data_IF_343803704046
#
_entry.id   IF_343803704046
#
_cell.length_a   1.000
_cell.length_b   1.000
_cell.length_c   1.000
_cell.angle_alpha   90.00
_cell.angle_beta   90.00
_cell.angle_gamma   90.00
#
_symmetry.space_group_name_H-M   'P 1'
#
loop_
_entity.id
_entity.type
_entity.pdbx_description
1 polymer ?
#
# COMPACT_ATOMS: atom_id res chain seq x y z
N UNK A 1 14.90 -0.63 -21.24
CA UNK A 1 14.44 -1.04 -19.84
C UNK A 1 13.12 -1.89 -20.30
N UNK A 2 12.89 -3.17 -19.09
CA UNK A 2 12.57 -4.25 -19.38
C UNK A 2 10.61 -3.57 -19.25
N UNK A 3 9.93 -4.89 -19.70
CA UNK A 3 8.28 -4.83 -19.72
C UNK A 3 7.97 -5.30 -18.59
N UNK A 4 7.49 -4.70 -17.83
CA UNK A 4 6.82 -5.04 -16.56
C UNK A 4 5.44 -5.20 -16.42
N UNK A 5 4.56 -6.22 -16.02
CA UNK A 5 3.15 -5.24 -15.89
C UNK A 5 3.27 -4.99 -14.65
N UNK A 6 1.99 -3.95 -14.24
CA UNK A 6 1.66 -3.04 -13.00
C UNK A 6 2.15 -4.18 -11.55
N UNK A 7 1.03 -5.41 -11.61
CA UNK A 7 1.52 -6.56 -10.68
C UNK A 7 2.87 -6.56 -10.28
N UNK A 8 3.45 -6.72 -10.75
CA UNK A 8 5.23 -7.26 -10.77
C UNK A 8 5.72 -5.70 -9.92
N UNK A 9 5.42 -4.94 -11.36
CA UNK A 9 5.97 -3.44 -10.58
C UNK A 9 5.97 -3.08 -9.10
N UNK A 10 4.48 -2.97 -8.52
CA UNK A 10 4.26 -3.50 -7.17
C UNK A 10 5.13 -4.38 -6.05
N UNK A 11 5.09 -5.58 -6.75
CA UNK A 11 5.91 -6.73 -6.22
C UNK A 11 7.15 -6.12 -5.89
N UNK A 12 7.92 -5.96 -7.11
CA UNK A 12 9.32 -5.07 -7.03
C UNK A 12 9.38 -4.11 -6.13
N UNK A 13 8.93 -2.73 -6.09
CA UNK A 13 8.94 -2.08 -4.97
C UNK A 13 8.26 -2.37 -3.77
N UNK A 14 7.73 -3.49 -3.61
CA UNK A 14 7.61 -4.09 -2.35
C UNK A 14 8.75 -4.85 -1.98
N UNK A 15 9.61 -5.89 -2.38
CA UNK A 15 10.99 -6.11 -2.10
C UNK A 15 11.98 -5.23 -2.26
N UNK A 16 11.87 -4.08 -3.06
CA UNK A 16 13.18 -3.07 -2.80
C UNK A 16 12.93 -2.64 -1.58
N UNK A 17 12.30 -2.51 -0.81
CA UNK A 17 11.29 -1.65 0.43
C UNK A 17 12.05 -2.41 1.40
N UNK A 18 11.38 -3.99 1.52
CA UNK A 18 11.65 -4.71 2.23
C UNK A 18 12.89 -4.92 2.27
N UNK A 19 13.75 -4.92 1.42
CA UNK A 19 14.99 -5.39 1.39
C UNK A 19 16.07 -4.03 2.20
N UNK A 20 15.29 -3.11 1.69
CA UNK A 20 16.13 -1.80 2.05
C UNK A 20 16.13 -1.25 3.65
N UNK A 21 14.62 -1.68 4.35
CA UNK A 21 14.58 -1.12 5.58
C UNK A 21 13.94 -2.41 6.13
N UNK A 22 14.63 -2.84 7.09
CA UNK A 22 13.88 -3.90 8.08
C UNK A 22 12.96 -3.38 9.20
N UNK A 23 12.34 -1.81 9.20
CA UNK A 23 11.30 -1.79 9.51
C UNK A 23 10.15 -1.69 8.33
N UNK A 24 10.22 -1.80 7.51
CA UNK A 24 9.02 -2.23 6.66
C UNK A 24 8.67 -3.69 6.89
N UNK A 25 7.39 -4.01 6.76
CA UNK A 25 6.86 -4.68 6.89
C UNK A 25 5.05 -4.90 6.02
N UNK A 26 4.57 -6.14 5.61
CA UNK A 26 3.49 -6.40 4.85
C UNK A 26 2.61 -6.89 5.95
N UNK A 27 1.44 -6.24 6.06
CA UNK A 27 0.37 -6.35 6.44
C UNK A 27 -1.20 -6.69 5.52
N UNK A 28 -2.09 -7.85 6.26
CA UNK A 28 -3.64 -7.80 5.34
C UNK A 28 -3.87 -9.04 5.84
N UNK A 29 -5.05 -9.78 4.38
CA UNK A 29 -5.78 -10.78 5.00
C UNK A 29 -5.22 -11.39 3.70
N UNK A 30 -4.87 -12.54 3.87
CA UNK A 30 -4.35 -13.98 2.88
C UNK A 30 -3.28 -13.48 2.32
N UNK A 31 -2.56 -12.55 2.77
CA UNK A 31 -1.42 -12.42 2.04
C UNK A 31 -0.18 -13.82 1.71
N UNK A 32 -0.20 -14.82 2.76
CA UNK A 32 0.42 -15.62 2.13
C UNK A 32 -0.24 -16.65 1.01
N UNK A 33 -1.44 -16.19 1.17
CA UNK A 33 -2.16 -17.22 -0.11
C UNK A 33 -1.88 -16.08 -1.72
N UNK A 34 -1.32 -15.05 -1.20
CA UNK A 34 -1.30 -13.70 -2.70
C UNK A 34 -2.55 -13.58 -3.16
N UNK A 35 -3.64 -13.54 -2.61
CA UNK A 35 -5.02 -13.59 -3.47
C UNK A 35 -4.91 -12.25 -4.29
N UNK A 36 -4.18 -11.79 -3.63
CA UNK A 36 -4.31 -10.07 -4.82
C UNK A 36 -2.81 -10.23 -5.57
N UNK A 37 -1.88 -11.40 -5.57
CA UNK A 37 -1.02 -11.31 -6.45
C UNK A 37 0.15 -10.37 -6.14
N UNK A 38 0.71 -9.40 -5.86
CA UNK A 38 1.54 -8.39 -5.34
C UNK A 38 2.61 -9.81 -4.00
N UNK A 39 2.00 -10.15 -3.17
CA UNK A 39 2.77 -10.76 -2.03
C UNK A 39 3.41 -12.31 -2.47
N UNK A 40 2.95 -12.82 -3.32
CA UNK A 40 3.60 -14.05 -3.86
C UNK A 40 5.24 -14.46 -3.94
N UNK A 41 5.15 -15.59 -3.21
CA UNK A 41 6.77 -15.75 -2.87
C UNK A 41 7.40 -15.10 -2.16
N UNK A 42 6.58 -14.04 -0.94
CA UNK A 42 7.51 -12.90 0.08
C UNK A 42 7.36 -13.62 0.96
N UNK A 43 6.29 -14.46 1.64
CA UNK A 43 6.55 -15.20 3.11
C UNK A 43 7.59 -16.03 3.00
N UNK A 44 8.28 -16.75 1.88
CA UNK A 44 9.55 -17.63 1.91
C UNK A 44 10.47 -16.81 1.96
N UNK A 45 10.46 -15.62 1.00
CA UNK A 45 11.58 -14.41 1.09
C UNK A 45 11.87 -13.75 2.35
N UNK A 46 10.98 -13.18 3.35
CA UNK A 46 11.09 -12.27 3.90
C UNK A 46 10.86 -12.78 5.89
N UNK A 47 10.22 -14.00 5.17
CA UNK A 47 9.64 -14.56 6.73
C UNK A 47 8.20 -14.02 7.57
N UNK A 48 7.54 -14.71 8.23
CA UNK A 48 6.37 -14.71 8.66
C UNK A 48 6.27 -13.21 9.58
N UNK A 49 7.23 -12.94 9.95
CA UNK A 49 7.22 -11.84 10.59
C UNK A 49 6.89 -9.97 10.05
N UNK A 50 7.62 -10.50 8.85
CA UNK A 50 7.68 -9.37 7.77
C UNK A 50 6.04 -9.95 6.71
N UNK A 51 5.95 -10.46 6.78
CA UNK A 51 4.48 -10.55 5.92
C UNK A 51 3.44 -11.49 6.52
N UNK A 52 2.44 -10.81 7.54
CA UNK A 52 1.80 -11.09 8.38
C UNK A 52 0.39 -10.92 7.69
N UNK A 53 -0.07 -12.52 8.01
CA UNK A 53 -1.58 -12.27 7.71
C UNK A 53 -2.25 -12.15 8.94
N UNK A 54 -3.78 -11.28 8.88
CA UNK A 54 -3.62 -10.58 10.02
C UNK A 54 -5.13 -11.29 10.23
N UNK A 55 -5.94 -11.02 11.38
CA UNK A 55 -7.53 -10.88 11.36
C UNK A 55 -8.62 -10.51 10.04
N UNK A 56 -9.68 -10.92 9.49
CA UNK A 56 -10.35 -10.64 9.33
C UNK A 56 -11.24 -9.33 10.03
N UNK A 57 -10.55 -7.81 9.95
CA UNK A 57 -11.35 -7.16 10.64
C UNK A 57 -10.60 -5.77 10.73
N UNK A 58 -10.68 -5.12 9.69
CA UNK A 58 -10.26 -4.11 8.74
C UNK A 58 -10.17 -2.64 10.02
N UNK A 59 -10.93 -2.87 10.94
CA UNK A 59 -10.35 -2.14 11.84
C UNK A 59 -9.71 -2.17 12.94
N UNK A 60 -9.28 -3.10 12.97
CA UNK A 60 -8.27 -4.14 14.13
C UNK A 60 -7.02 -3.56 13.18
N UNK A 61 -6.78 -4.07 12.37
CA UNK A 61 -5.50 -4.17 11.81
C UNK A 61 -4.97 -2.87 11.18
N UNK A 62 -5.90 -1.99 10.50
CA UNK A 62 -5.59 -0.65 10.67
C UNK A 62 -5.01 0.22 11.66
N UNK A 63 -5.61 0.01 12.75
CA UNK A 63 -5.26 0.59 13.67
C UNK A 63 -3.93 0.22 14.33
N UNK A 64 -3.68 -1.50 14.10
CA UNK A 64 -2.21 -2.01 14.49
C UNK A 64 -1.13 -1.58 13.79
N UNK A 65 -1.33 -1.18 12.39
CA UNK A 65 -0.85 -0.54 11.71
C UNK A 65 -0.49 0.90 12.14
N UNK A 66 -1.45 1.80 12.10
CA UNK A 66 -1.14 2.82 13.19
C UNK A 66 -0.40 3.04 14.20
N UNK A 67 -0.83 2.31 15.05
CA UNK A 67 0.17 1.81 16.44
C UNK A 67 1.84 1.33 15.96
N UNK A 68 1.70 0.64 15.21
CA UNK A 68 3.08 0.19 15.09
C UNK A 68 4.04 1.32 14.37
N UNK A 69 3.17 2.06 13.90
CA UNK A 69 4.14 3.68 12.79
C UNK A 69 4.41 4.39 13.50
N UNK A 70 3.85 4.65 15.04
CA UNK A 70 3.67 5.58 15.91
C UNK A 70 5.62 5.20 17.16
N UNK A 71 5.63 3.26 17.01
CA UNK A 71 6.60 2.71 17.80
C UNK A 71 7.99 2.66 16.40
N UNK A 72 8.16 3.46 15.14
CA UNK A 72 9.10 3.65 14.79
C UNK A 72 9.00 2.34 13.24
N UNK A 73 7.77 1.77 13.59
CA UNK A 73 7.62 0.41 11.81
C UNK A 73 7.07 1.25 10.88
N UNK A 74 7.58 0.72 9.78
CA UNK A 74 6.53 1.22 8.49
C UNK A 74 6.17 0.13 7.65
N UNK A 75 4.54 0.11 8.15
CA UNK A 75 3.85 -1.06 7.28
C UNK A 75 2.87 -0.20 6.22
N UNK A 76 2.99 -1.64 5.28
CA UNK A 76 2.24 -1.93 4.38
C UNK A 76 1.11 -2.01 4.40
N UNK A 77 -0.20 -1.81 4.17
CA UNK A 77 -1.23 -2.69 4.60
C UNK A 77 -2.25 -2.83 3.40
N UNK A 78 -2.38 -4.08 2.81
CA UNK A 78 -3.07 -4.76 1.72
C UNK A 78 -4.55 -4.65 2.32
N UNK A 79 -5.38 -3.94 1.19
CA UNK A 79 -6.95 -4.02 1.17
C UNK A 79 -7.63 -3.79 0.21
N UNK A 80 -9.08 -3.90 0.37
CA UNK A 80 -9.43 -4.05 -0.96
C UNK A 80 -10.20 -2.46 -0.43
N UNK A 81 -11.04 -1.62 -1.70
CA UNK A 81 -11.82 -0.11 -1.29
C UNK A 81 -12.89 -0.72 -0.39
N UNK A 82 -13.98 -1.48 -0.51
CA UNK A 82 -15.28 -1.66 0.12
C UNK A 82 -14.98 -1.83 1.44
N UNK A 83 -13.75 -2.50 1.80
CA UNK A 83 -13.29 -2.87 3.12
C UNK A 83 -12.77 -1.44 4.17
N UNK A 84 -12.86 -0.39 3.41
CA UNK A 84 -12.10 0.73 3.80
C UNK A 84 -13.06 1.01 4.85
N UNK A 85 -14.32 1.27 4.76
CA UNK A 85 -15.62 1.33 5.11
C UNK A 85 -15.40 0.92 6.92
N UNK A 86 -15.05 -0.50 6.94
CA UNK A 86 -15.32 -1.35 7.90
C UNK A 86 -14.23 -0.90 8.82
N UNK A 87 -12.86 -0.40 8.61
CA UNK A 87 -11.97 0.65 9.10
C UNK A 87 -11.80 2.40 8.84
N UNK A 88 -13.23 2.83 8.69
CA UNK A 88 -13.45 4.11 8.59
C UNK A 88 -13.08 4.93 9.68
N UNK A 89 -12.95 3.93 10.92
CA UNK A 89 -12.15 5.42 11.99
C UNK A 89 -11.00 5.25 12.34
N UNK A 90 -10.62 4.13 12.16
CA UNK A 90 -9.11 4.36 12.24
C UNK A 90 -8.38 5.58 10.84
N UNK A 91 -8.83 5.19 9.36
CA UNK A 91 -8.45 6.67 8.87
C UNK A 91 -8.68 7.47 8.93
N UNK A 92 -9.95 7.96 9.52
CA UNK A 92 -10.35 9.39 9.45
C UNK A 92 -10.22 10.27 10.94
N UNK A 93 -10.78 9.20 11.97
CA UNK A 93 -10.82 10.07 13.27
C UNK A 93 -9.00 9.83 13.83
N UNK A 94 -8.56 8.68 13.17
CA UNK A 94 -7.34 8.77 14.14
C UNK A 94 -5.83 8.91 12.85
N UNK A 95 -5.79 8.44 11.96
CA UNK A 95 -4.38 8.31 10.91
C UNK A 95 -4.44 9.63 9.99
N UNK A 96 -5.68 10.39 9.71
CA UNK A 96 -5.78 11.77 9.27
C UNK A 96 -5.35 12.88 10.28
N UNK A 97 -5.91 12.26 11.41
CA UNK A 97 -5.20 13.78 12.28
C UNK A 97 -4.38 13.52 13.21
N UNK A 98 -3.70 12.10 13.83
CA UNK A 98 -2.57 12.17 14.78
C UNK A 98 -1.50 13.23 14.67
N UNK A 99 -0.90 13.05 13.35
CA UNK A 99 -0.14 14.13 13.18
C UNK A 99 -0.18 15.28 13.83
N UNK A 100 -0.94 15.92 13.86
CA UNK A 100 -1.76 17.18 14.04
C UNK A 100 -2.17 17.45 15.49
N UNK A 101 -2.63 16.53 15.38
CA UNK A 101 -3.35 16.22 17.38
C UNK A 101 -1.83 16.29 18.32
N UNK A 102 -1.03 15.10 18.07
CA UNK A 102 0.48 15.22 18.47
C UNK A 102 1.43 16.77 18.49
N UNK A 103 1.15 17.57 17.57
CA UNK A 103 1.31 19.00 17.50
C UNK A 103 2.42 18.55 16.78
N UNK A 104 2.46 17.63 16.02
CA UNK A 104 4.11 17.29 14.83
C UNK A 104 4.59 16.78 15.57
N UNK A 105 4.83 15.79 16.44
CA UNK A 105 5.76 15.18 17.26
C UNK A 105 5.68 14.28 16.96
N UNK A 106 4.76 13.23 16.46
CA UNK A 106 4.49 11.63 16.26
C UNK A 106 4.45 11.69 13.67
N UNK A 107 4.88 11.20 13.65
CA UNK A 107 5.17 10.41 11.75
C UNK A 107 4.44 9.29 12.07
N UNK A 108 3.83 8.79 11.42
CA UNK A 108 2.57 8.42 10.32
C UNK A 108 3.10 7.25 9.38
N UNK A 109 4.57 6.86 9.58
CA UNK A 109 4.97 5.99 7.90
C UNK A 109 4.16 4.77 7.66
N UNK A 110 2.81 5.07 7.45
CA UNK A 110 1.93 3.90 7.12
C UNK A 110 1.50 4.14 5.36
N UNK A 111 1.47 3.23 4.62
CA UNK A 111 1.30 2.77 2.87
C UNK A 111 0.06 2.24 3.12
N UNK A 112 -1.33 2.33 2.57
CA UNK A 112 -2.46 1.29 2.68
C UNK A 112 -2.19 1.19 0.85
N UNK A 113 -2.12 0.16 0.80
CA UNK A 113 -2.21 -0.87 -0.66
C UNK A 113 -3.78 -0.89 -1.16
N UNK A 114 -4.26 -0.50 -2.14
CA UNK A 114 -5.91 -0.49 -2.00
C UNK A 114 -6.14 -1.08 -3.38
N UNK A 115 -6.73 -2.05 -3.34
CA UNK A 115 -7.04 -2.78 -4.59
C UNK A 115 -8.72 -2.38 -5.17
N UNK A 116 -8.98 -1.39 -6.04
CA UNK A 116 -10.08 -1.27 -7.06
C UNK A 116 -10.46 -2.07 -7.86
N UNK A 117 -11.65 -3.14 -7.56
CA UNK A 117 -12.17 -4.23 -8.13
C UNK A 117 -13.50 -3.34 -9.20
N UNK A 118 -14.05 -3.64 -9.75
CA UNK A 118 -15.15 -3.32 -11.20
C UNK A 118 -14.78 -4.04 -12.51
N UNK A 119 -16.00 -4.31 -12.83
CA UNK A 119 -16.05 -5.49 -13.93
C UNK A 119 -16.31 -6.73 -13.49
N UNK A 120 -16.06 -7.84 -14.48
CA UNK A 120 -15.88 -9.10 -14.23
C UNK A 120 -16.66 -10.08 -13.40
N UNK A 121 -17.81 -9.60 -12.44
CA UNK A 121 -18.87 -9.92 -12.18
C UNK A 121 -18.11 -9.67 -10.44
N UNK A 122 -17.63 -8.72 -9.93
CA UNK A 122 -17.21 -8.60 -8.74
C UNK A 122 -18.38 -8.35 -7.73
N UNK A 123 -19.51 -8.25 -7.92
CA UNK A 123 -20.41 -7.92 -6.94
C UNK A 123 -20.11 -6.62 -5.94
N UNK A 124 -21.30 -6.33 -5.27
CA UNK A 124 -21.44 -5.01 -4.87
C UNK A 124 -20.24 -4.37 -3.70
N UNK A 125 -19.90 -5.67 -3.00
CA UNK A 125 -18.70 -4.94 -2.20
C UNK A 125 -17.27 -5.33 -2.59
N UNK A 126 -17.36 -5.05 -4.02
CA UNK A 126 -15.76 -5.18 -4.40
C UNK A 126 -16.26 -4.09 -5.79
N UNK A 127 -16.94 -3.16 -5.50
CA UNK A 127 -17.07 -2.23 -6.65
C UNK A 127 -16.80 -0.76 -6.36
N UNK A 128 -16.74 -0.56 -4.96
CA UNK A 128 -16.65 1.05 -4.52
C UNK A 128 -15.49 1.60 -5.20
N UNK A 129 -15.38 2.93 -5.31
CA UNK A 129 -15.16 4.06 -6.22
C UNK A 129 -14.71 5.33 -4.79
N UNK A 130 -14.11 5.26 -3.71
CA UNK A 130 -14.38 5.37 -2.55
C UNK A 130 -12.87 6.51 -2.39
N UNK A 131 -11.99 6.98 -3.00
CA UNK A 131 -10.69 7.52 -2.72
C UNK A 131 -11.38 9.72 -2.70
N UNK A 132 -12.29 9.68 -3.10
CA UNK A 132 -13.05 10.80 -3.42
C UNK A 132 -13.25 10.75 -1.96
N UNK A 133 -14.13 10.58 -1.36
CA UNK A 133 -13.96 10.62 0.52
C UNK A 133 -13.04 11.05 0.99
N UNK A 134 -11.90 10.37 0.86
CA UNK A 134 -10.70 10.60 1.20
C UNK A 134 -9.66 11.56 1.11
N UNK A 135 -9.79 12.03 -0.41
CA UNK A 135 -9.40 13.31 -0.80
C UNK A 135 -10.11 14.46 0.40
N UNK A 136 -11.63 14.24 0.58
CA UNK A 136 -11.78 15.29 1.28
C UNK A 136 -11.45 15.15 2.92
N UNK A 137 -10.33 14.27 3.39
CA UNK A 137 -10.16 13.68 4.71
C UNK A 137 -8.87 14.73 4.97
N UNK A 138 -8.44 16.02 5.20
CA UNK A 138 -7.13 16.74 5.43
C UNK A 138 -6.08 15.59 6.15
N UNK A 139 -5.07 15.45 5.60
CA UNK A 139 -3.64 14.71 6.46
C UNK A 139 -3.84 13.44 6.26
N UNK A 140 -4.05 13.00 5.18
CA UNK A 140 -4.06 12.13 3.83
C UNK A 140 -3.57 11.96 2.72
N UNK A 141 -2.49 11.49 2.53
CA UNK A 141 -2.26 11.38 0.70
C UNK A 141 -2.86 10.73 -0.02
N UNK A 142 -3.50 10.78 -1.25
CA UNK A 142 -4.39 9.92 -1.80
C UNK A 142 -3.53 9.51 -3.50
N UNK A 143 -3.33 8.63 -3.83
CA UNK A 143 -2.04 8.12 -4.77
C UNK A 143 -3.03 7.35 -5.93
N UNK A 144 -3.07 7.58 -7.04
CA UNK A 144 -3.97 6.82 -8.17
C UNK A 144 -2.61 6.55 -9.27
N UNK A 145 -1.82 5.56 -9.38
CA UNK A 145 -1.43 4.97 -10.13
C UNK A 145 -1.88 4.80 -11.47
N UNK A 146 -1.46 4.96 -12.64
CA UNK A 146 -1.98 4.59 -13.94
C UNK A 146 -1.42 3.37 -14.65
N UNK A 147 0.13 3.58 -14.51
CA UNK A 147 0.25 2.49 -15.06
C UNK A 147 1.70 1.45 -14.44
N UNK A 148 2.54 0.92 -14.67
CA UNK A 148 3.81 -0.03 -13.85
C UNK A 148 4.81 1.22 -13.72
N UNK A 149 5.05 1.50 -14.51
CA UNK A 149 6.03 3.00 -14.11
C UNK A 149 5.76 3.92 -13.10
N UNK A 150 5.02 4.12 -12.98
CA UNK A 150 3.96 5.13 -12.00
C UNK A 150 3.66 4.39 -10.57
N UNK A 151 3.14 3.31 -10.99
CA UNK A 151 3.20 1.94 -9.49
C UNK A 151 4.24 1.49 -9.17
N UNK A 152 5.47 1.69 -9.33
CA UNK A 152 6.69 1.10 -8.82
C UNK A 152 7.34 2.30 -7.94
N UNK A 153 7.26 3.28 -8.40
CA UNK A 153 8.01 4.80 -8.52
C UNK A 153 7.29 5.30 -7.31
N UNK A 154 6.11 5.57 -7.04
CA UNK A 154 4.53 6.16 -6.51
C UNK A 154 4.89 4.88 -5.26
N UNK A 155 4.26 3.83 -5.43
CA UNK A 155 4.62 2.83 -3.95
C UNK A 155 6.19 2.95 -3.38
N UNK A 156 7.14 3.20 -3.98
CA UNK A 156 8.45 3.42 -3.32
C UNK A 156 8.07 4.98 -2.59
N UNK A 157 8.06 5.85 -2.75
CA UNK A 157 7.55 7.25 -2.53
C UNK A 157 6.87 6.95 -1.22
N UNK A 158 6.02 6.51 -1.45
CA UNK A 158 5.00 6.08 -0.63
C UNK A 158 4.93 5.24 1.30
N UNK A 159 6.09 4.71 0.08
CA UNK A 159 6.55 3.61 1.77
C UNK A 159 7.48 4.32 2.41
N UNK A 160 8.51 5.58 1.70
CA UNK A 160 9.69 6.28 2.19
C UNK A 160 8.99 7.48 2.97
N UNK A 161 7.64 8.03 2.38
CA UNK A 161 6.73 8.87 2.98
C UNK A 161 6.68 8.80 4.76
N UNK A 162 6.56 9.88 5.19
CA UNK A 162 6.29 9.70 7.12
C UNK A 162 5.14 9.95 7.26
N UNK A 163 4.46 10.21 6.19
CA UNK A 163 2.84 10.30 6.09
C UNK A 163 2.06 9.79 5.52
N UNK A 164 0.90 9.24 6.14
CA UNK A 164 0.02 8.57 5.81
C UNK A 164 -0.44 8.52 4.24
N UNK A 165 -0.14 7.39 3.35
CA UNK A 165 -0.56 7.20 2.13
C UNK A 165 -1.31 6.46 2.01
N UNK A 166 -2.38 6.36 0.41
CA UNK A 166 -3.17 5.53 0.55
C UNK A 166 -3.25 5.45 -1.42
N UNK A 167 -3.03 4.34 -1.44
CA UNK A 167 -2.07 4.09 -3.16
C UNK A 167 -3.51 3.01 -3.41
N UNK A 168 -4.04 3.52 -4.14
CA UNK A 168 -5.25 3.04 -4.82
C UNK A 168 -5.02 2.76 -6.34
N UNK A 169 -5.09 1.10 -6.42
CA UNK A 169 -4.99 0.17 -7.42
C UNK A 169 -5.69 -0.41 -8.58
N UNK A 170 -5.94 0.15 -9.56
CA UNK A 170 -7.16 -0.34 -10.76
C UNK A 170 -6.73 -1.74 -10.79
N UNK A 171 -7.64 -2.37 -10.33
CA UNK A 171 -7.78 -3.87 -10.72
C UNK A 171 -8.35 -4.71 -12.48
N UNK A 172 -8.25 -3.31 -13.08
CA UNK A 172 -8.19 -3.74 -14.68
C UNK A 172 -6.73 -3.48 -15.17
N UNK A 173 -6.21 -1.89 -14.47
CA UNK A 173 -4.89 -2.05 -15.14
C UNK A 173 -4.09 -3.04 -14.61
N UNK A 174 -3.98 -3.93 -13.68
CA UNK A 174 -3.25 -5.09 -12.93
C UNK A 174 -2.19 -5.47 -13.68
N UNK A 175 -2.81 -6.26 -15.07
CA UNK A 175 -2.41 -6.61 -16.28
C UNK A 175 -1.50 -5.81 -17.49
N UNK A 176 -1.66 -4.54 -17.27
CA UNK A 176 -1.40 -4.14 -18.58
C UNK A 176 0.13 -3.34 -17.87
N UNK A 177 1.10 -3.66 -19.07
CA UNK A 177 2.46 -3.77 -19.30
C UNK A 177 2.75 -2.95 -19.64
N UNK A 178 4.02 -1.89 -18.93
CA UNK A 178 4.44 -1.15 -19.52
C UNK A 178 6.12 -0.71 -19.12
N UNK A 179 7.34 -0.17 -19.83
CA UNK A 179 8.27 -0.73 -19.74
C UNK A 179 8.77 0.39 -18.73
N UNK A 180 9.80 -0.33 -17.68
CA UNK A 180 9.73 -0.18 -16.31
C UNK A 180 11.62 -0.22 -15.91
N UNK A 181 12.12 0.79 -15.71
CA UNK A 181 14.02 0.74 -15.74
C UNK A 181 13.99 -0.05 -14.81
N UNK A 182 15.14 -0.44 -14.59
CA UNK A 182 15.94 -1.38 -13.27
C UNK A 182 16.43 -0.28 -12.55
N UNK A 183 16.29 -0.34 -11.47
CA UNK A 183 17.94 0.69 -10.46
C UNK A 183 18.77 1.09 -10.99
N UNK A 184 19.53 0.20 -11.47
CA UNK A 184 21.21 0.13 -12.03
C UNK A 184 21.11 1.27 -13.47
N UNK A 185 19.51 1.31 -14.18
CA UNK A 185 19.70 2.02 -15.70
C UNK A 185 19.16 3.71 -15.26
N UNK A 186 18.68 3.87 -13.64
CA UNK A 186 18.47 4.90 -13.35
C UNK A 186 20.15 5.91 -12.68
N UNK A 187 20.06 7.34 -12.92
CA UNK A 187 21.00 8.29 -12.88
C UNK A 187 21.18 8.36 -11.15
N UNK A 188 19.97 8.59 -10.32
CA UNK A 188 19.87 8.45 -9.42
C UNK A 188 19.84 6.79 -8.59
N UNK A 189 20.24 5.69 -9.26
CA UNK A 189 20.20 4.41 -8.46
C UNK A 189 18.95 4.18 -8.19
N UNK A 190 17.67 4.84 -8.32
CA UNK A 190 16.43 3.93 -7.39
C UNK A 190 15.46 4.88 -8.46
N UNK A 191 14.36 4.33 -8.62
CA UNK A 191 12.94 4.55 -9.54
C UNK A 191 12.25 5.54 -7.93
N UNK A 192 12.03 6.66 -8.31
CA UNK A 192 11.13 7.22 -7.16
C UNK A 192 10.08 8.64 -8.30
N UNK A 193 9.18 8.59 -7.23
CA UNK A 193 7.84 9.69 -8.12
C UNK A 193 8.17 10.79 -7.71
#
# INVERSE_FOLDING_TARGET
>A
MPIKTYIQAIQEATVEELTRDPTVFVMGEDLRKSVYGATAGLVEQFGEDRIIDTPLSENGFFGAALGASLCGMRPIVETVTSFLWVGMDQLISQASKMRYMFGGQAELPVTFRIRMFYARGAAAHHSDRNYPIFMNTPGLKIICPTNAYDAKGLMKTAVRDNDVCMLFEDGIAISSRTEVPDNEDLPGGELLV
#
